data_IF_637707920049
#
_entry.id   IF_637707920049
#
_cell.length_a   1.000
_cell.length_b   1.000
_cell.length_c   1.000
_cell.angle_alpha   90.00
_cell.angle_beta   90.00
_cell.angle_gamma   90.00
#
_symmetry.space_group_name_H-M   'P 1'
#
loop_
_entity.id
_entity.type
_entity.pdbx_description
1 polymer ?
#
# COMPACT_ATOMS: atom_id res chain seq x y z
N UNK A 1 91.09 5.34 20.10
CA UNK A 1 90.65 6.64 20.24
C UNK A 1 90.02 7.48 19.24
N UNK A 2 89.06 7.82 19.52
CA UNK A 2 87.47 8.27 18.90
C UNK A 2 88.13 9.37 17.94
N UNK A 3 87.53 9.09 16.73
CA UNK A 3 86.21 10.20 16.56
C UNK A 3 85.84 9.86 14.63
N UNK A 4 84.42 9.75 14.53
CA UNK A 4 83.40 10.10 13.76
C UNK A 4 83.51 11.34 12.79
N UNK A 5 83.29 10.88 11.58
CA UNK A 5 82.74 11.67 10.77
C UNK A 5 81.80 12.01 9.89
N UNK A 6 80.61 13.09 10.20
CA UNK A 6 79.80 13.22 9.54
C UNK A 6 79.31 13.00 7.98
N UNK A 7 78.14 12.32 7.84
CA UNK A 7 77.80 11.83 6.21
C UNK A 7 76.85 12.72 6.12
N UNK A 8 76.36 12.60 4.48
CA UNK A 8 75.77 14.11 4.26
C UNK A 8 74.01 13.21 3.90
N UNK A 9 73.15 14.08 4.21
CA UNK A 9 71.93 13.56 3.82
C UNK A 9 71.06 14.22 2.69
N UNK A 10 71.00 13.24 1.99
CA UNK A 10 70.74 13.55 0.75
C UNK A 10 69.03 13.47 1.13
N UNK A 11 68.00 14.31 0.31
CA UNK A 11 66.33 14.52 0.51
C UNK A 11 65.62 13.49 -0.56
N UNK A 12 64.87 12.60 0.28
CA UNK A 12 63.95 11.38 -0.52
C UNK A 12 62.97 12.37 -1.06
N UNK A 13 62.66 11.78 -2.27
CA UNK A 13 61.09 12.80 -2.77
C UNK A 13 60.01 12.09 -2.54
N UNK A 14 59.28 12.55 -2.01
CA UNK A 14 58.10 12.04 -1.25
C UNK A 14 57.13 11.82 -2.95
N UNK A 15 57.15 10.36 -3.33
CA UNK A 15 55.96 10.30 -3.87
C UNK A 15 54.48 10.00 -3.07
N UNK A 16 53.48 11.27 -3.73
CA UNK A 16 52.09 11.09 -3.25
C UNK A 16 51.88 10.01 -3.78
N UNK A 17 51.33 9.41 -3.57
CA UNK A 17 50.30 8.31 -3.89
C UNK A 17 48.56 9.06 -3.62
N UNK A 18 48.38 9.55 -4.49
CA UNK A 18 46.82 10.17 -4.86
C UNK A 18 45.76 8.52 -5.03
N UNK A 19 45.76 8.23 -3.80
CA UNK A 19 44.49 7.54 -3.66
C UNK A 19 43.10 8.48 -3.89
N UNK A 20 42.34 7.59 -5.08
CA UNK A 20 41.55 8.19 -5.96
C UNK A 20 40.23 7.39 -5.13
N UNK A 21 40.20 7.79 -3.81
CA UNK A 21 38.70 7.54 -3.41
C UNK A 21 37.72 7.75 -3.95
N UNK A 22 37.35 7.01 -4.89
CA UNK A 22 36.20 6.62 -5.59
C UNK A 22 34.96 7.14 -4.48
N UNK A 23 34.53 8.64 -4.70
CA UNK A 23 33.22 8.47 -3.80
C UNK A 23 32.09 8.26 -4.74
N UNK A 24 31.21 7.29 -4.57
CA UNK A 24 30.11 7.02 -4.89
C UNK A 24 28.79 7.89 -3.89
N UNK A 25 28.70 8.59 -5.46
CA UNK A 25 27.76 9.65 -4.84
C UNK A 25 26.41 8.97 -4.38
N UNK A 26 26.01 9.52 -3.35
CA UNK A 26 25.10 9.04 -2.58
C UNK A 26 23.86 9.64 -2.85
N UNK A 27 23.08 8.58 -3.99
CA UNK A 27 22.05 9.22 -4.71
C UNK A 27 21.05 8.40 -4.04
N UNK A 28 21.23 7.54 -2.94
CA UNK A 28 20.68 6.33 -1.70
C UNK A 28 21.42 6.16 -0.44
N UNK A 29 21.30 7.46 -0.10
CA UNK A 29 21.77 7.40 1.67
C UNK A 29 20.62 6.40 2.12
N UNK A 30 20.93 5.84 3.14
CA UNK A 30 19.93 5.69 4.46
C UNK A 30 19.49 6.87 4.75
N UNK A 31 18.30 6.91 5.63
CA UNK A 31 17.98 7.70 6.60
C UNK A 31 18.90 8.29 7.59
N UNK A 32 19.37 7.10 8.23
CA UNK A 32 20.08 7.64 9.32
C UNK A 32 21.08 6.24 9.20
N UNK A 33 22.53 6.57 10.15
CA UNK A 33 23.76 5.45 9.73
C UNK A 33 23.46 4.07 10.28
N UNK A 34 23.40 3.04 9.70
CA UNK A 34 23.07 1.64 9.87
C UNK A 34 24.45 1.02 10.89
N UNK A 35 25.64 1.94 10.75
CA UNK A 35 27.07 1.07 11.58
C UNK A 35 26.55 1.87 13.12
N UNK A 36 25.42 2.71 13.27
CA UNK A 36 25.32 3.36 15.04
C UNK A 36 23.96 3.94 14.73
N UNK A 37 22.75 2.45 14.92
CA UNK A 37 21.34 2.85 14.74
C UNK A 37 21.24 3.47 15.87
N UNK A 38 20.71 4.63 15.97
CA UNK A 38 20.03 5.24 17.48
C UNK A 38 19.20 4.81 18.96
N UNK A 39 18.52 3.80 17.85
CA UNK A 39 17.21 3.10 18.96
C UNK A 39 16.69 1.28 18.13
N UNK A 40 15.99 1.04 18.94
CA UNK A 40 15.24 -0.60 18.38
C UNK A 40 15.08 -0.60 17.01
N UNK A 41 14.27 0.26 16.67
CA UNK A 41 13.47 0.27 15.54
C UNK A 41 14.59 0.27 14.01
N UNK A 42 15.43 1.70 13.99
CA UNK A 42 16.85 1.81 13.06
C UNK A 42 17.61 0.42 13.30
N UNK A 43 17.79 -0.48 14.69
CA UNK A 43 18.30 -1.69 14.19
C UNK A 43 17.83 -2.48 13.65
N UNK A 44 16.37 -2.72 13.74
CA UNK A 44 15.55 -3.87 13.16
C UNK A 44 15.31 -3.59 11.83
N UNK A 45 15.34 -1.97 11.08
CA UNK A 45 15.40 -1.52 9.84
C UNK A 45 16.42 -2.18 9.06
N UNK A 46 17.95 -1.80 9.76
CA UNK A 46 19.43 -1.83 9.23
C UNK A 46 19.60 -3.53 8.96
N UNK A 47 19.14 -4.63 10.04
CA UNK A 47 19.09 -6.18 10.22
C UNK A 47 18.05 -6.66 8.85
N UNK A 48 17.37 -5.80 8.12
CA UNK A 48 15.99 -6.05 7.53
C UNK A 48 16.59 -5.68 6.28
N UNK A 49 16.67 -6.57 5.24
CA UNK A 49 16.91 -5.53 3.55
C UNK A 49 16.05 -4.92 2.69
N UNK A 50 14.73 -5.52 3.63
CA UNK A 50 13.63 -4.44 2.74
C UNK A 50 13.07 -3.44 3.35
N UNK A 51 13.58 -3.55 4.85
CA UNK A 51 13.38 -2.06 5.46
C UNK A 51 14.57 -1.56 5.21
N UNK A 52 15.43 -1.81 5.13
CA UNK A 52 16.67 -0.91 4.72
C UNK A 52 16.53 -0.31 3.10
N UNK A 53 16.02 -0.93 1.85
CA UNK A 53 15.15 -0.50 0.96
C UNK A 53 14.15 0.70 0.97
N UNK A 54 13.01 0.30 2.27
CA UNK A 54 11.80 1.30 2.00
C UNK A 54 12.45 2.55 3.07
N UNK A 55 13.44 2.38 3.70
CA UNK A 55 14.64 3.32 4.16
C UNK A 55 15.12 4.59 3.75
N UNK A 56 16.16 3.94 2.27
CA UNK A 56 16.34 4.61 1.41
C UNK A 56 15.45 5.25 0.69
N UNK A 57 14.53 4.43 -0.04
CA UNK A 57 13.11 5.04 -0.98
C UNK A 57 12.27 6.41 -0.33
N UNK A 58 12.07 6.18 1.39
CA UNK A 58 11.35 7.09 2.12
C UNK A 58 12.66 8.40 1.51
N UNK A 59 13.84 7.89 2.28
CA UNK A 59 14.89 9.09 2.04
C UNK A 59 15.22 9.91 0.94
N UNK A 60 14.85 8.90 0.03
CA UNK A 60 15.15 9.72 -2.14
C UNK A 60 14.14 10.81 -2.00
N UNK A 61 13.14 9.44 -1.70
CA UNK A 61 11.97 10.34 -1.57
C UNK A 61 11.37 11.92 -1.36
N UNK A 62 11.76 11.54 -0.60
CA UNK A 62 11.34 12.75 0.77
C UNK A 62 12.85 14.29 0.41
N UNK A 63 13.94 13.63 0.00
CA UNK A 63 14.68 14.51 -0.43
C UNK A 63 14.58 15.38 -1.57
N UNK A 64 14.44 14.60 -2.87
CA UNK A 64 13.94 15.20 -3.52
C UNK A 64 12.47 15.72 -3.79
N UNK A 65 10.99 15.71 -3.68
CA UNK A 65 10.19 16.51 -2.69
C UNK A 65 10.62 17.52 -2.28
N UNK A 66 11.33 17.70 -1.33
CA UNK A 66 12.27 19.28 -0.79
C UNK A 66 12.75 19.64 -1.90
N UNK A 67 13.66 19.15 -2.13
CA UNK A 67 14.30 19.46 -3.33
C UNK A 67 13.83 20.58 -4.30
N UNK A 68 12.59 19.89 -5.03
CA UNK A 68 11.68 20.48 -5.84
C UNK A 68 10.75 22.02 -5.01
N UNK A 69 10.65 21.68 -4.54
CA UNK A 69 9.65 22.00 -3.36
C UNK A 69 10.60 23.64 -3.52
N UNK A 70 11.46 23.75 -2.95
CA UNK A 70 12.87 25.12 -2.38
C UNK A 70 12.79 25.49 -4.27
N UNK A 71 13.57 24.82 -4.73
CA UNK A 71 13.70 25.36 -6.37
C UNK A 71 12.71 25.77 -7.23
N UNK A 72 11.32 25.57 -6.58
CA UNK A 72 10.25 26.03 -7.22
C UNK A 72 9.91 27.54 -6.70
N UNK A 73 10.29 27.69 -5.75
CA UNK A 73 10.29 28.61 -4.11
C UNK A 73 8.91 29.20 -4.10
N UNK A 74 8.14 28.53 -4.52
CA UNK A 74 6.43 28.91 -4.05
C UNK A 74 5.94 27.36 -3.61
N UNK A 75 6.04 26.99 -2.10
CA UNK A 75 5.92 26.07 -1.44
C UNK A 75 6.34 25.91 0.01
N UNK A 76 6.02 27.18 0.36
CA UNK A 76 6.29 27.15 1.59
C UNK A 76 5.80 26.15 3.04
N UNK A 77 4.30 26.53 3.10
CA UNK A 77 3.21 25.78 3.85
C UNK A 77 3.76 24.24 3.59
N UNK A 78 3.93 24.06 1.99
CA UNK A 78 3.93 22.22 2.00
C UNK A 78 5.13 21.68 2.68
N UNK A 79 6.15 22.68 2.08
CA UNK A 79 7.31 22.26 2.62
C UNK A 79 7.12 22.10 4.36
N UNK A 80 6.92 23.34 4.65
CA UNK A 80 6.92 23.22 6.15
C UNK A 80 5.86 22.36 6.96
N UNK A 81 5.15 21.85 6.02
CA UNK A 81 4.36 20.32 6.69
C UNK A 81 5.23 18.80 6.25
N UNK A 82 5.55 19.00 5.26
CA UNK A 82 6.28 17.36 5.24
C UNK A 82 7.62 17.85 5.99
N UNK A 83 8.42 18.81 6.45
CA UNK A 83 9.73 18.94 7.38
C UNK A 83 9.00 19.02 8.67
N UNK A 84 8.00 19.19 9.30
CA UNK A 84 7.14 19.56 10.79
C UNK A 84 6.13 17.96 10.94
N UNK A 85 5.84 17.30 9.36
CA UNK A 85 5.80 15.87 9.92
C UNK A 85 6.39 14.90 10.05
N UNK A 86 7.38 15.04 9.68
CA UNK A 86 9.08 13.77 9.17
C UNK A 86 9.26 13.68 10.59
N UNK A 87 9.16 14.75 11.77
CA UNK A 87 9.82 14.04 12.82
C UNK A 87 8.75 13.35 13.49
N UNK A 88 7.31 13.91 13.80
CA UNK A 88 6.27 12.60 13.54
C UNK A 88 6.14 11.93 13.87
N UNK A 89 6.38 11.52 11.92
CA UNK A 89 6.56 10.03 11.27
C UNK A 89 7.78 9.30 11.98
N UNK A 90 8.79 9.90 12.16
CA UNK A 90 9.72 9.23 12.96
C UNK A 90 9.80 8.62 14.28
N UNK A 91 8.71 9.30 15.18
CA UNK A 91 8.35 8.85 16.04
C UNK A 91 6.69 7.17 16.20
N UNK A 92 6.75 8.00 15.19
CA UNK A 92 5.14 6.65 14.42
C UNK A 92 6.25 5.74 14.27
N UNK A 93 6.97 5.55 13.51
CA UNK A 93 8.13 4.46 13.28
C UNK A 93 8.98 3.83 14.59
N UNK A 94 9.53 4.63 14.98
CA UNK A 94 10.36 4.15 16.11
C UNK A 94 9.08 3.89 17.51
N UNK A 95 8.11 3.89 17.58
CA UNK A 95 6.78 3.21 18.12
C UNK A 95 7.37 1.66 18.01
N UNK A 96 7.21 0.96 16.64
CA UNK A 96 6.95 -0.32 16.47
C UNK A 96 8.47 -0.84 16.75
N UNK A 97 9.14 -0.29 17.39
CA UNK A 97 10.40 -0.76 17.64
C UNK A 97 10.74 -2.59 17.11
N UNK A 98 10.65 -3.33 17.38
CA UNK A 98 11.31 -4.28 16.74
C UNK A 98 10.53 -4.95 16.04
N UNK A 99 9.30 -4.33 15.88
CA UNK A 99 8.02 -5.10 15.10
C UNK A 99 8.19 -4.66 13.71
N UNK A 100 9.07 -5.79 13.06
CA UNK A 100 8.93 -5.55 11.57
C UNK A 100 7.53 -5.01 10.41
N UNK A 101 7.17 -5.73 10.62
CA UNK A 101 5.55 -6.08 9.95
C UNK A 101 4.62 -4.28 10.36
N UNK A 102 5.13 -3.79 11.71
CA UNK A 102 4.78 -2.43 12.30
C UNK A 102 5.40 -1.54 11.44
N UNK A 103 6.63 -1.41 11.16
CA UNK A 103 7.87 -0.39 10.71
C UNK A 103 7.38 -0.18 8.80
N UNK A 104 7.31 -1.42 8.20
CA UNK A 104 6.49 -1.94 6.95
C UNK A 104 5.56 -0.88 6.86
N UNK A 105 4.26 -0.70 7.37
CA UNK A 105 3.73 -0.43 7.48
C UNK A 105 3.33 1.06 8.05
N UNK A 106 4.13 1.71 8.56
CA UNK A 106 4.70 2.97 9.22
C UNK A 106 5.58 3.81 7.67
N UNK A 107 6.10 3.31 7.28
CA UNK A 107 6.62 3.35 5.50
C UNK A 107 5.58 3.43 4.69
N UNK A 108 5.06 2.50 4.58
CA UNK A 108 3.91 2.26 3.40
C UNK A 108 2.97 3.92 3.55
N UNK A 109 2.97 4.19 4.35
CA UNK A 109 1.82 4.96 5.17
C UNK A 109 2.76 6.50 4.69
N UNK A 110 3.53 6.44 4.96
CA UNK A 110 4.57 7.65 5.03
C UNK A 110 5.13 7.69 3.14
N UNK A 111 5.43 6.72 2.51
CA UNK A 111 5.66 6.63 1.23
C UNK A 111 4.10 7.40 -0.05
N UNK A 112 3.23 6.94 0.98
CA UNK A 112 1.81 7.34 0.68
C UNK A 112 1.76 8.65 -0.02
N UNK A 113 2.10 9.15 1.62
CA UNK A 113 2.15 10.57 2.28
C UNK A 113 2.82 11.57 1.15
N UNK A 114 3.80 11.47 1.00
CA UNK A 114 5.45 11.21 0.70
C UNK A 114 5.07 11.89 -1.03
N UNK A 115 4.30 10.54 -1.52
CA UNK A 115 3.89 10.54 -2.92
C UNK A 115 2.62 11.09 -3.11
N UNK A 116 1.84 12.38 -2.20
CA UNK A 116 0.66 12.62 -2.77
C UNK A 116 1.22 14.63 -3.24
N UNK A 117 0.27 14.80 -4.48
CA UNK A 117 0.73 16.00 -4.65
C UNK A 117 0.70 16.97 -3.21
N UNK A 118 1.68 18.03 -3.12
CA UNK A 118 1.73 19.15 -2.90
C UNK A 118 1.35 20.23 -3.59
N UNK A 119 0.73 21.14 -3.17
CA UNK A 119 1.06 22.48 -3.59
C UNK A 119 1.27 23.49 -3.60
N UNK A 120 2.16 24.15 -4.57
CA UNK A 120 2.58 25.76 -4.37
C UNK A 120 1.70 26.91 -3.18
N UNK A 121 2.27 27.58 -2.60
CA UNK A 121 1.57 28.05 -1.87
C UNK A 121 0.54 29.40 -2.76
N UNK A 122 -0.51 29.62 -2.30
CA UNK A 122 -1.23 31.05 -2.55
C UNK A 122 -0.65 32.36 -2.62
N UNK A 123 -0.85 33.53 -3.50
CA UNK A 123 -0.24 34.44 -3.10
C UNK A 123 -1.68 34.99 -2.29
N UNK A 124 -0.82 35.75 -1.38
CA UNK A 124 -1.88 36.69 -0.43
C UNK A 124 -2.27 37.53 -1.72
N UNK A 125 -4.06 37.75 -2.19
CA UNK A 125 -4.36 38.71 -2.57
C UNK A 125 -4.06 38.79 -4.32
N UNK A 126 -4.47 37.81 -5.26
CA UNK A 126 -5.07 38.40 -6.90
C UNK A 126 -5.28 36.78 -7.11
N UNK A 127 -7.09 37.86 -7.94
CA UNK A 127 -7.90 36.93 -8.65
C UNK A 127 -7.66 35.73 -9.50
N UNK A 128 -8.04 34.59 -9.62
CA UNK A 128 -7.45 33.45 -10.51
C UNK A 128 -6.62 33.33 -11.71
N UNK A 129 -5.46 33.37 -11.52
CA UNK A 129 -4.86 32.68 -13.02
C UNK A 129 -4.80 30.62 -12.32
N UNK A 130 -4.89 30.48 -13.71
CA UNK A 130 -4.95 29.15 -13.51
C UNK A 130 -4.26 28.23 -12.95
N UNK A 131 -3.71 27.48 -12.09
CA UNK A 131 -3.34 26.90 -11.47
C UNK A 131 -3.85 25.59 -11.14
N UNK A 132 -4.16 24.07 -11.54
CA UNK A 132 -5.13 23.04 -12.01
C UNK A 132 -4.02 22.39 -10.85
N UNK A 133 -5.31 22.38 -9.53
CA UNK A 133 -5.33 21.69 -8.36
C UNK A 133 -5.39 20.41 -8.49
N UNK A 134 -5.67 19.38 -10.01
CA UNK A 134 -5.83 18.27 -10.52
C UNK A 134 -4.66 17.29 -10.67
N UNK A 135 -3.71 17.90 -11.56
CA UNK A 135 -2.66 17.30 -12.29
C UNK A 135 -2.11 16.00 -11.73
N UNK A 136 -1.74 16.35 -10.23
CA UNK A 136 -1.03 15.65 -9.45
C UNK A 136 -1.63 14.41 -8.63
N UNK A 137 -2.81 14.96 -8.18
CA UNK A 137 -3.88 13.33 -7.42
C UNK A 137 -3.81 12.85 -8.51
N UNK A 138 -3.84 13.24 -10.04
CA UNK A 138 -4.19 12.41 -10.92
C UNK A 138 -2.82 11.83 -11.38
N UNK A 139 -1.42 11.75 -10.56
CA UNK A 139 -0.33 10.85 -10.87
C UNK A 139 -0.62 9.60 -10.97
N UNK A 140 0.02 8.95 -11.98
CA UNK A 140 0.23 7.29 -11.88
C UNK A 140 0.76 6.80 -11.15
N UNK A 141 0.41 6.04 -10.69
CA UNK A 141 0.97 4.99 -9.42
C UNK A 141 -0.22 4.29 -8.99
N UNK A 142 0.47 3.24 -7.90
CA UNK A 142 -0.16 2.78 -6.83
C UNK A 142 -0.44 3.43 -5.65
N UNK A 143 -2.16 3.75 -5.30
CA UNK A 143 -2.12 4.69 -4.34
C UNK A 143 -2.99 3.86 -2.83
N UNK A 144 -3.03 2.68 -3.36
CA UNK A 144 -3.96 1.80 -2.32
C UNK A 144 -3.44 1.86 -0.99
N UNK A 145 -4.39 2.60 0.09
CA UNK A 145 -4.54 2.22 1.45
C UNK A 145 -4.26 0.92 1.86
N UNK A 146 -3.61 -0.22 1.73
CA UNK A 146 -3.62 -1.72 2.52
C UNK A 146 -4.17 -1.88 3.56
N UNK A 147 -4.12 -0.76 4.67
CA UNK A 147 -4.49 -0.79 5.92
C UNK A 147 -6.24 -0.63 6.10
N UNK A 148 -6.76 0.13 5.40
CA UNK A 148 -8.16 0.59 5.00
C UNK A 148 -8.91 -1.10 4.44
N UNK A 149 -7.88 -1.96 3.79
CA UNK A 149 -8.22 -3.34 2.87
C UNK A 149 -8.32 -4.32 4.17
N UNK A 150 -7.81 -3.81 5.03
CA UNK A 150 -7.23 -5.25 6.29
C UNK A 150 -8.43 -5.33 6.83
N UNK A 151 -8.77 -6.14 7.78
CA UNK A 151 -9.91 -6.88 8.86
C UNK A 151 -9.12 -6.21 10.68
N UNK A 152 -8.12 -5.36 10.59
CA UNK A 152 -7.07 -5.08 12.06
C UNK A 152 -6.49 -6.35 11.93
N UNK A 153 -6.14 -7.33 11.26
CA UNK A 153 -5.50 -8.58 11.64
C UNK A 153 -4.29 -8.47 11.70
N UNK A 154 -3.51 -8.73 12.90
CA UNK A 154 -2.06 -8.69 12.83
C UNK A 154 -1.41 -9.72 12.22
N UNK A 155 -0.02 -9.53 11.53
CA UNK A 155 0.43 -10.41 10.38
C UNK A 155 0.46 -12.15 11.65
N UNK A 156 -0.42 -12.92 10.78
CA UNK A 156 -0.19 -14.43 11.06
C UNK A 156 1.01 -14.92 10.52
N UNK A 157 2.16 -15.50 11.45
CA UNK A 157 2.85 -16.60 11.05
C UNK A 157 2.99 -18.06 10.67
N UNK A 158 1.73 -18.89 11.78
CA UNK A 158 0.98 -19.58 11.68
C UNK A 158 -0.41 -19.92 11.17
N UNK A 159 -0.65 -20.52 10.18
CA UNK A 159 -1.88 -21.10 9.52
C UNK A 159 -2.86 -20.99 10.48
N UNK A 160 -4.12 -20.57 10.08
CA UNK A 160 -5.26 -20.34 10.87
C UNK A 160 -6.66 -20.45 10.36
N UNK A 161 -7.50 -20.84 10.74
CA UNK A 161 -8.73 -20.37 9.78
C UNK A 161 -9.76 -19.60 11.01
N UNK A 162 -9.99 -18.25 10.23
CA UNK A 162 -10.83 -16.93 11.13
C UNK A 162 -11.91 -17.94 11.75
N UNK A 163 -12.09 -17.12 12.94
CA UNK A 163 -13.33 -18.04 13.97
C UNK A 163 -13.34 -19.46 14.12
N UNK A 164 -12.29 -20.01 14.13
CA UNK A 164 -12.51 -21.47 14.18
C UNK A 164 -11.41 -21.82 15.40
N UNK A 165 -9.89 -21.01 14.59
CA UNK A 165 -8.74 -21.10 15.56
C UNK A 165 -8.43 -19.68 16.12
N UNK A 166 -8.16 -20.07 17.61
CA UNK A 166 -7.77 -18.93 18.74
C UNK A 166 -6.53 -18.40 18.15
N UNK A 167 -5.90 -16.93 18.39
CA UNK A 167 -4.72 -16.48 18.04
C UNK A 167 -3.89 -15.77 18.57
N UNK A 168 -2.72 -15.71 18.61
CA UNK A 168 -2.24 -14.66 19.00
C UNK A 168 -1.19 -13.80 18.15
N UNK A 169 -2.09 -12.61 17.82
CA UNK A 169 -1.46 -11.60 16.87
C UNK A 169 -0.38 -11.18 17.26
N UNK A 170 -0.02 -10.82 18.83
CA UNK A 170 1.19 -9.99 18.88
C UNK A 170 2.47 -11.27 18.78
N UNK A 171 2.41 -12.56 18.79
CA UNK A 171 3.49 -13.64 18.05
C UNK A 171 3.34 -14.05 16.98
N UNK A 172 2.52 -14.24 16.53
CA UNK A 172 1.37 -14.49 14.80
C UNK A 172 1.39 -16.15 14.65
N UNK A 173 0.80 -16.42 16.39
CA UNK A 173 1.15 -18.03 16.19
C UNK A 173 -0.47 -18.24 16.25
N UNK A 174 -0.69 -19.94 16.35
CA UNK A 174 -2.05 -20.34 16.15
C UNK A 174 -2.18 -20.91 17.21
N UNK A 175 -3.40 -20.78 18.23
CA UNK A 175 -3.23 -21.47 19.48
C UNK A 175 -3.94 -22.97 19.43
N UNK A 176 -4.41 -23.26 18.28
CA UNK A 176 -5.43 -24.11 18.20
C UNK A 176 -7.24 -23.63 18.25
N UNK A 177 -7.85 -24.72 18.33
CA UNK A 177 -9.68 -24.67 18.38
C UNK A 177 -9.77 -23.80 18.88
N UNK A 178 -10.53 -22.41 18.98
CA UNK A 178 -10.95 -21.49 19.76
C UNK A 178 -11.72 -22.09 20.74
N UNK A 179 -12.43 -21.65 22.09
CA UNK A 179 -12.98 -22.41 22.74
C UNK A 179 -14.55 -21.83 22.50
N UNK A 180 -15.42 -23.14 22.84
CA UNK A 180 -17.15 -22.53 22.49
C UNK A 180 -17.27 -21.17 22.89
N UNK A 181 -18.09 -20.31 22.54
CA UNK A 181 -19.06 -20.05 22.78
C UNK A 181 -20.28 -19.96 23.76
N UNK A 182 -20.05 -19.73 24.99
CA UNK A 182 -21.58 -19.79 25.38
C UNK A 182 -22.34 -18.15 25.37
N UNK A 183 -23.87 -18.38 25.25
CA UNK A 183 -24.91 -17.41 24.70
C UNK A 183 -24.99 -17.81 26.34
N UNK A 184 -25.56 -16.36 26.29
CA UNK A 184 -26.75 -15.75 27.76
C UNK A 184 -27.32 -16.55 28.52
N UNK A 185 -27.50 -17.47 27.17
CA UNK A 185 -29.16 -18.35 27.61
C UNK A 185 -28.01 -19.95 28.24
N UNK A 186 -26.39 -19.73 28.20
CA UNK A 186 -25.80 -20.90 28.40
C UNK A 186 -25.58 -22.74 27.85
N UNK A 187 -26.13 -22.00 26.01
CA UNK A 187 -25.59 -23.08 24.96
C UNK A 187 -24.46 -22.47 24.63
N UNK A 188 -23.92 -23.48 25.06
CA UNK A 188 -21.96 -23.67 24.20
C UNK A 188 -22.16 -23.90 22.62
N UNK A 189 -21.70 -23.24 22.00
CA UNK A 189 -21.78 -22.77 20.44
C UNK A 189 -20.10 -22.92 19.92
N UNK A 190 -19.81 -24.71 19.83
CA UNK A 190 -18.75 -24.99 18.57
C UNK A 190 -18.00 -23.38 18.09
N UNK A 191 -16.85 -23.51 18.14
CA UNK A 191 -16.18 -22.42 16.91
C UNK A 191 -16.62 -22.72 15.77
N UNK A 192 -16.49 -21.75 14.68
CA UNK A 192 -17.07 -22.25 13.28
C UNK A 192 -16.31 -21.13 12.89
N UNK A 193 -15.90 -21.36 10.88
CA UNK A 193 -15.32 -20.71 10.34
C UNK A 193 -16.08 -19.42 10.04
N UNK A 194 -15.59 -18.13 10.17
CA UNK A 194 -16.43 -16.87 9.57
C UNK A 194 -16.86 -17.16 8.07
N UNK A 195 -17.73 -17.02 8.20
CA UNK A 195 -18.39 -17.31 6.70
C UNK A 195 -18.19 -18.18 5.44
N UNK A 196 -16.92 -18.00 4.71
CA UNK A 196 -16.69 -18.61 3.46
C UNK A 196 -15.27 -19.01 3.27
N UNK A 197 -14.52 -18.36 5.29
CA UNK A 197 -12.83 -18.33 4.96
C UNK A 197 -12.53 -19.34 4.77
N UNK A 198 -11.28 -19.24 4.05
CA UNK A 198 -10.24 -20.93 4.09
C UNK A 198 -9.40 -20.63 5.04
N UNK A 199 -7.73 -21.27 5.31
CA UNK A 199 -6.98 -21.44 5.73
C UNK A 199 -6.28 -19.90 5.27
N UNK A 200 -5.95 -18.81 6.13
CA UNK A 200 -5.68 -17.44 6.59
C UNK A 200 -4.01 -17.73 6.85
N UNK A 201 -3.19 -17.00 6.23
CA UNK A 201 -1.93 -16.56 6.91
C UNK A 201 -1.78 -15.47 6.66
N UNK A 202 -0.11 -14.42 6.81
CA UNK A 202 0.42 -12.95 6.64
C UNK A 202 -1.04 -12.31 7.34
N UNK A 203 -1.00 -11.64 6.16
CA UNK A 203 -1.70 -10.35 6.76
C UNK A 203 -2.93 -10.24 6.00
N UNK A 204 -3.48 -11.41 6.47
CA UNK A 204 -5.54 -11.83 6.04
C UNK A 204 -5.00 -12.71 4.69
N UNK A 205 -4.21 -12.88 3.91
CA UNK A 205 -4.27 -13.83 2.76
C UNK A 205 -5.19 -15.28 3.26
N UNK A 206 -6.28 -15.03 2.31
CA UNK A 206 -7.35 -16.42 2.78
C UNK A 206 -6.79 -17.46 1.12
N UNK A 207 -6.57 -18.51 1.68
CA UNK A 207 -5.81 -19.34 0.48
C UNK A 207 -6.66 -19.93 -0.30
N UNK A 208 -8.28 -19.75 0.74
CA UNK A 208 -9.17 -20.43 0.05
C UNK A 208 -9.99 -19.89 -0.81
N UNK A 209 -9.65 -18.65 -1.37
CA UNK A 209 -9.67 -17.73 -2.67
C UNK A 209 -8.87 -17.83 -3.52
N UNK A 210 -6.79 -18.80 -3.69
CA UNK A 210 -6.10 -18.16 -4.15
C UNK A 210 -6.03 -20.06 -4.80
N UNK A 211 -5.24 -19.73 -6.05
CA UNK A 211 -5.16 -20.96 -7.00
C UNK A 211 -3.44 -21.16 -6.68
N UNK A 212 -2.74 -21.89 -7.05
CA UNK A 212 -1.22 -22.00 -7.02
C UNK A 212 -0.92 -21.14 -8.09
N UNK A 213 -1.57 -21.58 -9.53
CA UNK A 213 -0.82 -19.97 -10.58
C UNK A 213 -1.31 -18.56 -10.51
N UNK A 214 -2.29 -18.34 -9.23
CA UNK A 214 -2.45 -17.05 -9.05
C UNK A 214 -1.41 -16.59 -7.90
N UNK A 215 -0.94 -17.43 -7.13
CA UNK A 215 -0.03 -17.20 -5.99
C UNK A 215 1.21 -16.99 -6.97
N UNK A 216 1.93 -17.81 -7.37
CA UNK A 216 3.10 -18.02 -8.14
C UNK A 216 2.79 -16.96 -9.16
N UNK A 217 2.05 -16.47 -10.03
CA UNK A 217 2.49 -14.85 -10.64
C UNK A 217 2.38 -14.22 -10.05
N UNK A 218 1.38 -13.54 -8.58
CA UNK A 218 1.87 -12.82 -7.93
C UNK A 218 3.06 -12.32 -7.50
N UNK A 219 3.31 -13.32 -6.93
CA UNK A 219 4.65 -13.47 -6.16
C UNK A 219 5.92 -13.14 -7.38
N UNK A 220 6.11 -14.04 -8.34
CA UNK A 220 6.75 -13.57 -9.40
C UNK A 220 6.95 -11.85 -9.83
N UNK A 221 5.20 -11.54 -9.81
CA UNK A 221 5.48 -10.16 -10.20
C UNK A 221 6.17 -9.07 -9.11
N UNK A 222 5.57 -9.63 -7.93
CA UNK A 222 5.96 -8.95 -6.55
C UNK A 222 7.91 -9.08 -6.51
N UNK A 223 8.02 -9.78 -6.87
CA UNK A 223 9.59 -10.12 -6.87
C UNK A 223 10.54 -9.17 -8.66
N UNK A 224 9.70 -9.07 -8.99
CA UNK A 224 9.96 -8.28 -10.47
C UNK A 224 10.20 -6.74 -10.13
N UNK A 225 9.00 -6.29 -9.74
CA UNK A 225 8.32 -4.92 -9.28
C UNK A 225 8.84 -4.47 -8.28
N UNK A 226 9.23 -5.11 -7.10
CA UNK A 226 9.28 -4.41 -5.53
C UNK A 226 10.53 -5.40 -5.25
N UNK A 227 11.28 -6.46 -5.68
CA UNK A 227 12.10 -7.20 -5.17
C UNK A 227 11.42 -8.40 -4.04
N UNK A 228 12.70 -9.22 -3.70
CA UNK A 228 12.34 -10.49 -3.30
C UNK A 228 12.81 -10.56 -1.87
N UNK A 229 12.96 -11.01 -0.59
CA UNK A 229 14.05 -11.52 0.08
C UNK A 229 15.00 -12.72 -0.29
N UNK A 230 15.98 -12.63 -0.05
CA UNK A 230 17.24 -13.40 -0.64
C UNK A 230 16.62 -15.17 -0.27
N UNK A 231 16.18 -15.39 1.10
CA UNK A 231 15.84 -16.04 1.69
C UNK A 231 14.67 -16.52 1.81
N UNK A 232 13.78 -16.17 0.88
CA UNK A 232 12.47 -16.23 0.55
C UNK A 232 12.37 -17.04 -0.83
N UNK A 233 12.02 -18.41 -0.52
CA UNK A 233 11.70 -19.40 -1.80
C UNK A 233 10.03 -19.23 -2.32
N UNK A 234 9.68 -18.71 -3.58
CA UNK A 234 8.45 -19.12 -3.92
C UNK A 234 7.71 -20.24 -4.31
N UNK A 235 9.09 -21.62 -4.68
CA UNK A 235 8.58 -22.62 -4.15
C UNK A 235 7.96 -23.25 -3.49
N UNK A 236 9.16 -23.15 -2.05
CA UNK A 236 9.23 -23.85 -0.67
C UNK A 236 7.27 -22.51 0.30
N UNK A 237 7.58 -21.57 -0.55
CA UNK A 237 5.75 -20.97 -0.38
C UNK A 237 4.59 -21.80 -0.72
N UNK A 238 4.53 -21.94 -2.12
CA UNK A 238 4.13 -22.58 -2.52
C UNK A 238 3.40 -24.17 -2.08
N UNK A 239 4.52 -25.06 -2.14
CA UNK A 239 4.72 -26.54 -1.14
C UNK A 239 3.63 -26.22 -0.21
N UNK A 240 3.97 -25.19 0.20
CA UNK A 240 3.49 -24.98 1.85
C UNK A 240 2.08 -24.64 1.87
N UNK A 241 1.48 -23.53 1.27
CA UNK A 241 0.04 -23.22 1.13
C UNK A 241 -1.00 -24.34 0.28
N UNK A 242 -0.05 -24.85 -0.75
CA UNK A 242 -1.06 -26.01 -1.65
C UNK A 242 -1.96 -26.64 -1.01
N UNK A 243 -1.62 -27.48 0.44
CA UNK A 243 -2.72 -28.04 0.51
C UNK A 243 -4.35 -27.76 1.10
N UNK A 244 -3.82 -26.08 1.02
CA UNK A 244 -5.28 -25.27 1.47
C UNK A 244 -5.60 -24.43 0.48
N UNK A 245 -5.14 -24.39 -0.59
CA UNK A 245 -5.79 -23.43 -1.65
C UNK A 245 -6.98 -23.84 -2.55
N UNK A 246 -7.95 -22.61 -2.32
CA UNK A 246 -9.33 -23.11 -3.35
C UNK A 246 -9.36 -24.34 -3.84
N UNK A 247 -10.64 -24.85 -3.75
CA UNK A 247 -11.77 -24.61 -3.15
C UNK A 247 -12.02 -24.94 -1.62
N UNK A 248 -11.04 -25.21 -0.94
CA UNK A 248 -11.15 -25.35 0.25
C UNK A 248 -11.28 -24.39 1.00
N UNK A 249 -12.26 -24.50 1.87
CA UNK A 249 -13.39 -23.04 2.85
C UNK A 249 -14.17 -24.23 3.87
N UNK A 250 -14.21 -23.11 4.77
CA UNK A 250 -15.34 -23.11 5.86
C UNK A 250 -14.89 -24.20 6.66
N UNK A 251 -15.41 -25.21 7.11
CA UNK A 251 -15.21 -26.58 7.82
C UNK A 251 -14.27 -27.47 7.30
N UNK A 252 -13.94 -27.72 5.61
CA UNK A 252 -13.14 -28.54 5.00
C UNK A 252 -11.58 -27.68 5.52
N UNK A 253 -11.44 -26.20 5.20
CA UNK A 253 -9.72 -26.09 5.46
C UNK A 253 -10.10 -26.17 7.08
N UNK A 254 -10.84 -25.56 7.82
CA UNK A 254 -10.59 -26.26 9.51
C UNK A 254 -10.49 -27.91 9.50
N UNK A 255 -10.65 -28.90 9.04
CA UNK A 255 -10.37 -30.14 9.18
C UNK A 255 -9.31 -30.32 8.57
N UNK A 256 -8.97 -29.69 6.87
CA UNK A 256 -7.39 -30.06 6.47
C UNK A 256 -6.33 -29.49 7.48
N UNK A 257 -6.75 -28.58 7.88
CA UNK A 257 -5.68 -28.28 8.73
C UNK A 257 -5.30 -28.91 10.11
N UNK A 258 -6.25 -28.87 10.73
CA UNK A 258 -6.65 -29.84 11.81
C UNK A 258 -5.70 -31.22 11.60
N UNK A 259 -5.98 -31.96 10.32
CA UNK A 259 -5.41 -32.93 10.08
C UNK A 259 -3.62 -32.77 9.61
N UNK A 260 -3.50 -31.98 9.09
CA UNK A 260 -2.27 -31.38 9.19
C UNK A 260 -1.66 -31.33 10.40
N UNK A 261 -2.03 -31.00 11.38
CA UNK A 261 -1.28 -30.44 12.43
C UNK A 261 -1.42 -32.11 13.20
N UNK A 262 -2.49 -33.09 13.19
CA UNK A 262 -2.40 -34.34 14.06
C UNK A 262 -1.55 -35.14 12.70
N UNK A 263 -0.92 -34.89 11.89
CA UNK A 263 -0.29 -35.84 11.21
C UNK A 263 1.64 -35.11 11.27
N UNK A 264 1.45 -33.95 11.78
CA UNK A 264 2.51 -33.32 11.72
C UNK A 264 3.33 -32.94 13.39
N UNK A 265 2.20 -33.20 13.99
CA UNK A 265 2.49 -32.15 15.60
C UNK A 265 2.20 -31.14 15.43
N UNK A 266 2.55 -30.26 14.57
CA UNK A 266 2.18 -29.11 14.49
C UNK A 266 1.41 -28.07 13.47
N UNK A 267 1.06 -27.33 13.43
CA UNK A 267 0.83 -26.16 12.56
C UNK A 267 1.43 -25.91 11.47
N UNK A 268 1.28 -25.80 10.36
CA UNK A 268 2.11 -25.23 9.09
C UNK A 268 2.39 -23.63 9.71
N UNK A 269 3.87 -23.20 9.07
CA UNK A 269 4.42 -21.85 9.23
C UNK A 269 4.67 -21.36 8.29
N UNK A 270 4.48 -20.07 8.14
CA UNK A 270 6.15 -19.15 7.16
C UNK A 270 7.10 -18.28 7.90
N UNK A 271 7.91 -17.67 7.82
CA UNK A 271 8.95 -16.55 8.20
C UNK A 271 7.82 -15.50 8.01
N UNK A 272 8.50 -14.36 9.19
CA UNK A 272 8.21 -13.44 8.85
C UNK A 272 8.23 -12.90 7.31
N UNK A 273 9.86 -12.91 6.90
CA UNK A 273 9.95 -12.69 5.23
C UNK A 273 9.11 -13.41 4.66
N UNK A 274 8.56 -14.51 4.35
CA UNK A 274 8.29 -15.31 3.61
C UNK A 274 6.16 -14.82 3.69
N UNK A 275 5.93 -14.28 5.03
CA UNK A 275 4.75 -14.18 5.70
C UNK A 275 4.62 -12.74 4.74
N UNK A 276 5.40 -11.62 5.01
CA UNK A 276 5.36 -10.30 4.26
C UNK A 276 5.16 -10.27 2.61
N UNK A 277 6.39 -11.28 2.12
CA UNK A 277 6.05 -11.16 0.63
C UNK A 277 5.11 -11.77 -0.02
N UNK A 278 4.08 -12.73 0.77
CA UNK A 278 3.09 -13.66 0.03
C UNK A 278 2.26 -12.69 0.26
N UNK A 279 2.05 -11.69 1.13
CA UNK A 279 1.10 -10.89 1.73
C UNK A 279 0.99 -9.73 0.79
N UNK A 280 2.00 -9.17 0.40
CA UNK A 280 2.29 -8.13 -0.29
C UNK A 280 1.70 -8.38 -1.78
N UNK A 281 2.37 -9.58 -2.60
CA UNK A 281 2.07 -10.00 -3.50
C UNK A 281 0.65 -10.34 -4.22
N UNK A 282 -0.12 -10.89 -3.04
CA UNK A 282 -1.65 -10.82 -2.76
C UNK A 282 -2.44 -9.72 -2.68
N UNK A 283 -1.40 -8.66 -1.97
CA UNK A 283 -2.53 -7.19 -2.02
C UNK A 283 -2.31 -6.22 -3.11
N UNK A 284 -0.78 -6.01 -4.02
CA UNK A 284 -0.68 -5.86 -5.37
C UNK A 284 -1.61 -6.76 -6.44
N UNK A 285 -1.38 -7.95 -6.49
CA UNK A 285 -2.19 -8.46 -7.35
C UNK A 285 -4.10 -8.19 -7.24
N UNK A 286 -4.61 -7.86 -6.42
CA UNK A 286 -5.73 -7.93 -5.84
C UNK A 286 -5.95 -6.54 -7.02
N UNK A 287 -4.89 -5.06 -6.38
CA UNK A 287 -4.60 -4.35 -7.20
C UNK A 287 -4.94 -3.80 -8.71
N UNK A 288 -3.92 -4.61 -8.95
CA UNK A 288 -3.93 -5.05 -10.41
C UNK A 288 -5.13 -5.54 -10.97
N UNK A 289 -6.09 -6.64 -10.56
CA UNK A 289 -7.12 -7.35 -11.40
C UNK A 289 -7.98 -6.14 -10.56
N UNK A 290 -7.99 -5.30 -9.60
CA UNK A 290 -9.05 -4.19 -9.61
C UNK A 290 -8.52 -3.00 -10.69
N UNK A 291 -7.67 -2.48 -11.38
CA UNK A 291 -7.42 -2.05 -12.56
C UNK A 291 -7.69 -2.37 -13.59
N UNK A 292 -7.52 -3.65 -13.91
CA UNK A 292 -8.07 -4.13 -15.32
C UNK A 292 -9.75 -4.62 -15.13
N UNK A 293 -10.40 -4.60 -14.34
CA UNK A 293 -11.77 -4.25 -14.32
C UNK A 293 -12.29 -2.87 -14.65
N UNK A 294 -11.44 -2.24 -13.91
CA UNK A 294 -11.67 -0.84 -14.01
C UNK A 294 -11.42 -0.22 -15.32
N UNK A 295 -10.35 -0.31 -15.63
CA UNK A 295 -10.04 0.15 -17.21
C UNK A 295 -10.67 -0.47 -18.06
N UNK A 296 -11.24 -1.55 -18.30
CA UNK A 296 -12.05 -2.32 -19.21
C UNK A 296 -13.55 -1.75 -18.86
N UNK A 297 -14.11 -1.34 -17.91
CA UNK A 297 -14.93 -1.57 -17.89
C UNK A 297 -15.49 0.08 -17.83
N UNK A 298 -14.96 0.87 -17.45
CA UNK A 298 -14.85 2.36 -17.21
C UNK A 298 -15.55 3.13 -18.67
N UNK A 299 -16.84 4.04 -18.50
CA UNK A 299 -17.60 4.32 -19.86
C UNK A 299 -17.08 6.00 -19.67
N UNK A 300 -16.48 6.85 -19.28
CA UNK A 300 -15.76 8.18 -19.47
C UNK A 300 -15.46 8.63 -20.65
N UNK A 301 -15.82 9.95 -21.48
CA UNK A 301 -15.09 10.64 -22.11
C UNK A 301 -14.28 12.12 -21.82
N UNK A 302 -12.79 12.32 -21.13
CA UNK A 302 -11.75 11.34 -21.73
C UNK A 302 -12.09 10.20 -20.81
N UNK A 303 -11.40 8.77 -21.33
CA UNK A 303 -11.37 7.77 -20.36
C UNK A 303 -10.92 7.80 -18.71
N UNK A 304 -11.04 7.26 -18.09
CA UNK A 304 -10.66 7.21 -16.78
C UNK A 304 -9.33 5.99 -16.89
N UNK A 305 -8.49 6.61 -16.29
CA UNK A 305 -7.29 5.15 -15.86
C UNK A 305 -7.37 5.18 -14.38
N UNK A 306 -7.46 3.74 -14.10
CA UNK A 306 -7.23 3.46 -12.31
C UNK A 306 -6.37 3.88 -11.92
N UNK A 307 -4.66 3.57 -12.06
CA UNK A 307 -3.70 4.46 -11.69
C UNK A 307 -3.72 5.70 -11.87
N UNK A 308 -4.56 6.47 -12.32
CA UNK A 308 -4.74 7.95 -12.22
C UNK A 308 -5.35 8.14 -11.36
N UNK A 309 -6.09 7.41 -10.93
CA UNK A 309 -7.52 8.08 -9.92
C UNK A 309 -6.55 8.47 -8.48
N UNK A 310 -7.39 9.29 -7.81
CA UNK A 310 -7.17 9.35 -6.47
C UNK A 310 -7.01 8.31 -5.48
N UNK A 311 -5.89 7.90 -4.50
CA UNK A 311 -5.72 7.54 -3.23
C UNK A 311 -7.04 6.61 -2.65
N UNK A 312 -8.38 7.07 -2.89
CA UNK A 312 -9.64 6.92 -1.83
C UNK A 312 -10.33 5.97 -2.83
N UNK A 313 -10.07 6.67 -4.03
CA UNK A 313 -10.91 5.43 -5.64
C UNK A 313 -10.17 4.36 -5.71
N UNK A 314 -8.87 4.36 -5.94
CA UNK A 314 -8.31 2.85 -5.85
C UNK A 314 -8.31 2.28 -4.83
N UNK A 315 -8.13 2.36 -3.80
CA UNK A 315 -8.90 1.68 -2.40
C UNK A 315 -9.97 1.10 -2.30
N UNK A 316 -10.94 2.00 -2.62
CA UNK A 316 -12.19 1.41 -2.83
C UNK A 316 -12.43 0.56 -3.92
N UNK A 317 -11.75 0.65 -5.03
CA UNK A 317 -11.90 -0.82 -6.37
C UNK A 317 -11.34 -1.88 -6.21
N UNK A 318 -10.42 -1.56 -5.17
CA UNK A 318 -9.69 -2.33 -4.75
C UNK A 318 -10.08 -3.35 -3.37
N UNK A 319 -10.94 -2.73 -2.34
CA UNK A 319 -11.59 -3.45 -1.55
C UNK A 319 -12.18 -4.26 -2.01
N UNK A 320 -13.29 -3.94 -2.95
CA UNK A 320 -14.52 -4.37 -3.08
C UNK A 320 -13.67 -5.39 -4.09
N UNK A 321 -12.73 -5.43 -4.78
CA UNK A 321 -12.00 -7.00 -5.70
C UNK A 321 -11.63 -7.42 -4.51
N UNK A 322 -11.03 -7.33 -3.51
CA UNK A 322 -10.72 -8.06 -1.94
C UNK A 322 -11.69 -8.62 -1.55
N UNK A 323 -12.64 -8.16 -1.28
CA UNK A 323 -14.01 -8.86 -0.43
C UNK A 323 -15.02 -9.30 -0.94
N UNK A 324 -15.27 -8.99 -2.64
CA UNK A 324 -16.47 -9.13 -3.08
C UNK A 324 -15.58 -10.45 -4.67
N UNK A 325 -14.24 -10.23 -4.82
CA UNK A 325 -13.85 -10.83 -6.37
C UNK A 325 -14.21 -9.25 -7.43
N UNK A 326 -13.96 -9.96 -8.78
CA UNK A 326 -14.33 -9.18 -9.63
C UNK A 326 -15.13 -8.82 -9.99
N UNK A 327 -16.28 -9.70 -9.81
CA UNK A 327 -17.93 -9.49 -10.45
C UNK A 327 -18.55 -8.87 -8.69
N UNK A 328 -18.40 -9.12 -7.81
CA UNK A 328 -18.88 -8.63 -6.42
C UNK A 328 -19.64 -7.00 -6.83
N UNK A 329 -20.12 -6.98 -5.78
CA UNK A 329 -21.23 -5.21 -5.79
C UNK A 329 -21.13 -4.73 -7.09
N UNK A 330 -22.07 -5.62 -7.92
CA UNK A 330 -22.03 -5.07 -9.68
C UNK A 330 -22.82 -3.43 -9.53
N UNK A 331 -23.79 -3.42 -8.73
CA UNK A 331 -24.59 -2.17 -9.27
C UNK A 331 -23.41 -0.55 -8.50
N UNK A 332 -22.86 -0.82 -7.49
CA UNK A 332 -21.66 0.13 -7.22
C UNK A 332 -20.26 0.13 -8.14
N UNK A 333 -20.15 -1.17 -8.57
CA UNK A 333 -18.94 -0.77 -9.39
C UNK A 333 -19.60 -0.20 -10.67
N UNK A 334 -20.36 -0.63 -11.19
CA UNK A 334 -21.39 0.33 -12.71
C UNK A 334 -20.99 1.70 -12.25
N UNK A 335 -21.82 1.89 -10.96
CA UNK A 335 -21.41 3.82 -10.88
C UNK A 335 -20.18 4.16 -10.81
N UNK A 336 -19.18 3.44 -9.82
CA UNK A 336 -17.69 4.09 -10.00
C UNK A 336 -17.04 4.05 -11.34
N UNK A 337 -17.19 2.52 -12.17
CA UNK A 337 -16.99 3.05 -13.72
C UNK A 337 -17.37 4.40 -14.45
N UNK A 338 -18.75 4.56 -14.14
CA UNK A 338 -18.99 5.93 -15.09
C UNK A 338 -18.76 7.04 -14.07
N UNK A 339 -17.84 7.11 -13.23
CA UNK A 339 -17.49 8.18 -12.41
C UNK A 339 -18.80 8.71 -11.62
N UNK A 340 -19.73 7.99 -11.13
CA UNK A 340 -20.91 8.59 -10.84
C UNK A 340 -20.38 8.42 -9.18
N UNK A 341 -19.77 9.05 -9.04
CA UNK A 341 -19.18 8.84 -7.54
C UNK A 341 -20.24 9.22 -6.45
N UNK A 342 -20.98 10.56 -6.44
CA UNK A 342 -21.56 10.34 -5.08
C UNK A 342 -23.30 9.41 -5.41
N UNK A 343 -23.15 9.38 -6.60
CA UNK A 343 -24.30 8.10 -6.72
C UNK A 343 -23.88 6.40 -5.93
N UNK A 344 -22.64 6.45 -5.99
CA UNK A 344 -21.80 5.19 -5.23
C UNK A 344 -21.80 5.54 -3.69
N UNK A 345 -21.64 6.63 -3.46
CA UNK A 345 -21.71 6.78 -1.96
C UNK A 345 -23.05 6.05 -1.40
N UNK A 346 -24.26 6.76 -2.02
CA UNK A 346 -25.53 6.79 -1.65
C UNK A 346 -25.85 5.49 -1.71
N UNK A 347 -25.57 4.44 -2.83
CA UNK A 347 -26.11 3.19 -2.89
C UNK A 347 -24.97 2.19 -2.01
N UNK A 348 -23.83 2.66 -1.64
CA UNK A 348 -23.13 2.02 -0.64
C UNK A 348 -23.77 2.23 1.20
N UNK A 349 -24.14 3.28 1.29
CA UNK A 349 -25.08 3.76 2.51
C UNK A 349 -26.23 3.21 2.23
N UNK A 350 -27.01 3.07 1.32
CA UNK A 350 -28.28 2.50 1.14
C UNK A 350 -28.45 0.87 1.20
N UNK A 351 -26.99 -0.19 0.29
CA UNK A 351 -27.01 -1.39 0.97
C UNK A 351 -26.13 -1.73 2.07
N UNK A 352 -26.24 -1.16 2.99
CA UNK A 352 -25.18 -1.01 4.17
C UNK A 352 -26.05 -1.62 5.32
N UNK A 353 -27.58 -1.44 5.40
CA UNK A 353 -28.19 -2.04 6.68
C UNK A 353 -28.95 -3.78 6.49
N UNK A 354 -28.83 -4.02 4.93
CA UNK A 354 -29.20 -5.31 4.85
C UNK A 354 -28.16 -5.99 3.93
N UNK A 355 -26.63 -5.70 4.23
CA UNK A 355 -25.78 -6.82 4.11
C UNK A 355 -25.33 -6.69 5.35
N UNK A 356 -24.61 -8.25 5.22
CA UNK A 356 -23.83 -9.14 5.84
C UNK A 356 -22.50 -8.30 6.61
N UNK A 357 -22.01 -7.13 5.91
CA UNK A 357 -20.72 -6.11 5.84
C UNK A 357 -21.33 -4.67 6.26
N UNK A 358 -22.22 -4.80 6.85
CA UNK A 358 -22.93 -3.17 7.32
C UNK A 358 -21.60 -1.97 7.19
N UNK A 359 -20.46 -2.74 8.40
CA UNK A 359 -19.31 -1.84 8.52
C UNK A 359 -18.75 -1.58 7.48
N UNK A 360 -18.51 -2.26 6.71
CA UNK A 360 -17.30 -2.08 5.95
C UNK A 360 -18.21 -1.31 4.44
N UNK A 361 -19.24 -1.26 3.94
CA UNK A 361 -20.24 -0.30 2.91
C UNK A 361 -20.01 0.98 3.62
N UNK A 362 -20.32 1.08 5.39
CA UNK A 362 -20.33 2.57 5.55
C UNK A 362 -19.04 3.09 5.44
N UNK A 363 -18.01 2.35 6.20
CA UNK A 363 -15.99 2.45 5.50
C UNK A 363 -16.16 3.25 4.24
N UNK A 364 -16.20 2.31 2.95
CA UNK A 364 -16.46 2.54 1.96
C UNK A 364 -17.20 3.95 1.31
N UNK A 365 -17.99 3.89 2.06
CA UNK A 365 -18.78 5.42 1.67
C UNK A 365 -18.31 6.52 2.25
N UNK A 366 -17.81 6.21 3.83
CA UNK A 366 -17.22 7.09 4.10
C UNK A 366 -16.07 7.94 3.51
N UNK A 367 -14.77 7.11 3.09
CA UNK A 367 -13.52 7.30 2.47
C UNK A 367 -14.10 7.76 0.61
N UNK A 368 -14.58 7.36 0.28
CA UNK A 368 -15.68 8.24 -0.99
C UNK A 368 -16.12 9.85 -0.58
N UNK A 369 -17.14 9.68 0.27
CA UNK A 369 -17.26 10.88 0.80
C UNK A 369 -16.90 12.10 1.16
N UNK A 370 -15.37 11.52 2.16
CA UNK A 370 -14.16 12.57 2.14
C UNK A 370 -13.28 12.92 1.72
N UNK A 371 -13.19 11.95 0.13
CA UNK A 371 -12.56 12.85 -1.43
C UNK A 371 -13.76 13.51 -1.66
N UNK A 372 -14.94 13.32 -1.89
CA UNK A 372 -15.69 14.30 -2.80
C UNK A 372 -15.88 15.76 -1.58
N UNK A 373 -15.65 15.72 -0.30
CA UNK A 373 -15.83 16.70 0.18
C UNK A 373 -14.65 17.17 0.43
N UNK A 374 -13.63 17.10 0.31
CA UNK A 374 -12.33 17.52 0.04
C UNK A 374 -11.48 17.39 -1.07
N UNK A 375 -12.72 17.75 -2.92
CA UNK A 375 -12.57 18.26 -3.73
C UNK A 375 -11.62 17.38 -4.46
N UNK A 376 -10.71 16.28 -3.99
CA UNK A 376 -10.47 14.91 -4.55
C UNK A 376 -11.35 14.28 -5.51
N UNK A 377 -12.37 14.17 -5.27
CA UNK A 377 -12.92 13.31 -6.09
C UNK A 377 -14.56 14.22 -6.50
N UNK A 378 -14.66 14.34 -8.04
CA UNK A 378 -15.71 15.07 -8.13
C UNK A 378 -17.35 14.34 -7.66
N UNK A 379 -18.42 14.84 -8.19
CA UNK A 379 -19.62 14.10 -7.53
C UNK A 379 -19.61 13.15 -8.74
N UNK A 380 -19.42 13.64 -9.98
CA UNK A 380 -19.63 12.99 -11.30
C UNK A 380 -18.28 13.21 -12.15
N UNK A 381 -18.39 12.26 -12.99
CA UNK A 381 -17.28 12.35 -14.16
C UNK A 381 -16.28 12.31 -13.52
N UNK A 382 -15.31 12.25 -14.90
CA UNK A 382 -13.60 11.85 -14.25
C UNK A 382 -12.91 12.69 -13.77
N UNK A 383 -12.39 12.56 -12.52
CA UNK A 383 -11.87 13.20 -11.65
C UNK A 383 -10.26 13.58 -12.14
N UNK A 384 -10.04 13.23 -13.42
CA UNK A 384 -8.69 13.27 -13.54
C UNK A 384 -8.55 13.87 -15.33
N UNK A 385 -9.69 14.39 -15.57
CA UNK A 385 -10.21 15.16 -16.85
C UNK A 385 -9.65 16.60 -16.82
N UNK A 386 -8.95 16.88 -18.18
CA UNK A 386 -8.49 18.01 -18.03
C UNK A 386 -9.56 19.14 -18.10
N UNK A 387 -9.15 20.03 -17.19
CA UNK A 387 -10.28 21.15 -17.04
C UNK A 387 -10.59 21.67 -18.42
N UNK A 388 -11.60 21.56 -18.61
CA UNK A 388 -11.95 22.19 -20.39
C UNK A 388 -12.14 23.75 -20.57
N UNK A 389 -11.03 24.44 -21.00
CA UNK A 389 -10.84 26.20 -20.87
C UNK A 389 -12.39 26.57 -21.06
N UNK A 390 -12.38 27.80 -20.40
CA UNK A 390 -13.70 28.03 -21.08
C UNK A 390 -13.85 28.35 -21.60
N UNK A 391 -13.36 28.78 -23.16
CA UNK A 391 -13.18 29.17 -24.16
C UNK A 391 -13.78 28.28 -25.23
N UNK A 392 -13.65 27.13 -24.81
CA UNK A 392 -14.34 26.23 -26.69
C UNK A 392 -15.71 26.16 -25.82
N UNK A 393 -16.53 26.79 -24.36
CA UNK A 393 -17.75 26.52 -24.83
C UNK A 393 -18.43 28.17 -25.68
N UNK A 394 -17.64 29.22 -25.80
CA UNK A 394 -17.92 30.28 -26.32
C UNK A 394 -18.37 30.19 -27.75
N UNK A 395 -17.04 29.04 -28.10
CA UNK A 395 -17.11 28.99 -29.87
C UNK A 395 -18.66 28.34 -30.70
N UNK A 396 -18.41 26.82 -29.74
CA UNK A 396 -19.87 26.20 -29.50
C UNK A 396 -21.19 26.94 -29.67
N UNK A 397 -21.58 28.03 -29.13
CA UNK A 397 -22.61 28.81 -28.71
C UNK A 397 -22.78 29.62 -29.98
N UNK A 398 -21.28 30.36 -30.30
CA UNK A 398 -21.51 31.00 -31.59
C UNK A 398 -21.74 30.25 -32.83
N UNK A 399 -21.15 29.53 -32.51
CA UNK A 399 -21.34 28.29 -34.36
C UNK A 399 -22.64 28.38 -34.56
N UNK A 400 -23.58 28.10 -33.61
CA UNK A 400 -25.13 27.92 -33.33
C UNK A 400 -25.81 29.24 -33.62
N UNK A 401 -25.37 30.25 -33.82
CA UNK A 401 -26.15 32.06 -33.52
C UNK A 401 -25.48 32.18 -34.97
N UNK A 402 -24.49 32.16 -35.49
CA UNK A 402 -24.91 32.63 -36.70
C UNK A 402 -25.12 31.62 -37.66
N UNK A 403 -25.77 29.94 -37.34
CA UNK A 403 -26.25 29.15 -38.44
C UNK A 403 -27.71 29.51 -38.67
N UNK A 404 -28.11 30.31 -38.13
CA UNK A 404 -29.36 30.87 -37.23
C UNK A 404 -29.53 32.61 -38.60
N UNK A 405 -28.60 32.73 -38.79
CA UNK A 405 -28.86 34.16 -39.28
C UNK A 405 -28.20 34.23 -40.85
N UNK A 406 -27.59 32.84 -41.50
CA UNK A 406 -27.70 32.63 -43.22
C UNK A 406 -29.25 31.89 -43.32
N UNK A 407 -30.25 31.43 -42.73
CA UNK A 407 -31.09 30.26 -43.30
C UNK A 407 -32.25 31.44 -43.21
#
# INVERSE_FOLDING_TARGET
>A
MHSTPARSDAAPIASLLFLTLGAASPADAASFDCRNPGNPTEKTICADPQLDRLDREHNRIAKELIMRMQQAGNYTQALQYVQDSEEKWKNERNACRTDPFCITDAYARRLAVLNTCFYPDRPANTAPAQSTPGATVCAKGNKVDFAFIKKNEGAMLDFYVPGYHATDMATGRNLGKAKPNKAKNGKETEPQPIQNSGVTVGVGVDLGQQTEDSLRRAMHQEAKDYGKPDDVKIDDILDRVKPFLSPLRRMDAANALEDYKKNRGKYPSLTSAEARFLSSAVQHDYTQQAADVFNKSQRQEPPMDFWSLPAEAQTVLTDITYHHGRGGLTRVRSLLHQGKWQEAVDKLRQIAPSSGFKERMLKRATLLQKAIDGDSLPKDGNPCAPKQAAADRRTALWERVRRLWWA
#
